data_IF_719261796436
#
_entry.id   IF_719261796436
#
_cell.length_a   1.000
_cell.length_b   1.000
_cell.length_c   1.000
_cell.angle_alpha   90.00
_cell.angle_beta   90.00
_cell.angle_gamma   90.00
#
_symmetry.space_group_name_H-M   'P 1'
#
loop_
_entity.id
_entity.type
_entity.pdbx_description
1 polymer ?
#
# COMPACT_ATOMS: atom_id res chain seq x y z
N UNK A 1 -7.17 13.59 -2.99
CA UNK A 1 -8.12 12.92 -2.54
C UNK A 1 -8.06 11.76 -3.51
N UNK A 2 -8.56 9.86 -3.56
CA UNK A 2 -8.64 9.35 -4.70
C UNK A 2 -9.87 9.38 -5.09
N UNK A 3 -10.22 10.56 -6.07
CA UNK A 3 -11.12 10.85 -6.40
C UNK A 3 -11.53 10.61 -7.90
N UNK A 4 -12.32 10.49 -8.62
CA UNK A 4 -12.53 9.94 -9.85
C UNK A 4 -11.82 11.52 -10.77
N UNK A 5 -12.59 12.66 -10.31
CA UNK A 5 -11.97 14.21 -10.64
C UNK A 5 -10.38 13.84 -10.88
N UNK A 6 -10.18 13.29 -9.47
CA UNK A 6 -8.26 13.11 -9.36
C UNK A 6 -7.74 12.43 -10.60
N UNK A 7 -8.41 11.13 -10.70
CA UNK A 7 -7.95 10.07 -11.74
C UNK A 7 -8.01 10.64 -12.87
N UNK A 8 -9.05 11.43 -13.06
CA UNK A 8 -8.94 12.29 -14.70
C UNK A 8 -8.19 13.49 -14.83
N UNK A 9 -7.77 14.01 -13.97
CA UNK A 9 -6.43 14.85 -14.32
C UNK A 9 -5.02 14.86 -13.93
N UNK A 10 -4.84 12.72 -13.55
CA UNK A 10 -3.83 12.54 -13.79
C UNK A 10 -3.63 11.59 -15.07
N UNK A 11 -4.74 11.12 -15.54
CA UNK A 11 -4.64 11.18 -17.08
C UNK A 11 -4.69 12.03 -18.25
N UNK A 12 -5.17 13.21 -17.72
CA UNK A 12 -5.00 14.37 -18.29
C UNK A 12 -3.45 15.02 -18.37
N UNK A 13 -2.99 14.81 -17.51
CA UNK A 13 -1.40 14.98 -17.52
C UNK A 13 -0.75 14.47 -18.14
N UNK A 14 -1.06 13.14 -18.47
CA UNK A 14 -0.12 11.89 -18.89
C UNK A 14 -0.30 12.36 -20.41
N UNK A 15 -1.34 12.60 -20.70
CA UNK A 15 -2.11 12.35 -22.14
C UNK A 15 -1.42 14.09 -23.14
N UNK A 16 -1.46 14.86 -21.78
CA UNK A 16 -0.77 16.47 -22.50
C UNK A 16 0.38 16.47 -22.19
N UNK A 17 1.34 15.88 -21.81
CA UNK A 17 2.51 15.12 -21.45
C UNK A 17 3.14 14.29 -22.46
N UNK A 18 2.78 14.05 -23.51
CA UNK A 18 3.01 13.02 -24.68
C UNK A 18 2.63 11.27 -24.00
N UNK A 19 2.39 11.06 -23.05
CA UNK A 19 2.99 9.74 -22.33
C UNK A 19 2.39 9.05 -23.30
N UNK A 20 3.25 7.45 -23.30
CA UNK A 20 2.58 6.65 -24.43
C UNK A 20 2.78 4.59 -23.59
N UNK A 21 2.21 3.80 -24.59
CA UNK A 21 1.91 2.82 -24.01
C UNK A 21 3.31 1.89 -23.45
N UNK A 22 4.58 2.92 -23.65
CA UNK A 22 5.70 2.58 -23.40
C UNK A 22 6.21 3.45 -22.10
N UNK A 23 5.64 4.43 -22.01
CA UNK A 23 5.61 4.96 -20.63
C UNK A 23 5.66 4.36 -19.67
N UNK A 24 6.39 4.72 -18.18
CA UNK A 24 7.03 4.08 -16.67
C UNK A 24 6.15 5.15 -16.21
N UNK A 25 5.21 5.12 -15.17
CA UNK A 25 5.34 5.73 -14.09
C UNK A 25 5.45 5.47 -13.00
N UNK A 26 6.17 6.67 -12.09
CA UNK A 26 6.26 6.40 -10.72
C UNK A 26 5.56 6.86 -9.69
N UNK A 27 5.20 6.02 -8.75
CA UNK A 27 4.14 6.85 -7.73
C UNK A 27 4.99 6.46 -6.76
N UNK A 28 5.39 7.93 -6.40
CA UNK A 28 6.11 8.21 -5.25
C UNK A 28 5.36 8.70 -3.87
N UNK A 29 4.61 8.36 -2.94
CA UNK A 29 3.97 8.56 -1.50
C UNK A 29 3.17 7.63 -1.05
N UNK A 30 2.48 8.07 -0.51
CA UNK A 30 1.55 6.97 0.55
C UNK A 30 0.40 6.28 0.66
N UNK A 31 -0.39 5.47 0.52
CA UNK A 31 -1.04 4.40 0.54
C UNK A 31 -2.22 5.06 -1.01
N UNK A 32 -2.84 6.18 -0.81
CA UNK A 32 -3.73 7.06 -1.47
C UNK A 32 -3.02 7.32 -3.18
N UNK A 33 -1.45 7.43 -2.99
CA UNK A 33 -0.80 7.75 -3.88
C UNK A 33 -0.55 6.59 -4.70
N UNK A 34 0.05 5.41 -4.61
CA UNK A 34 -0.13 4.33 -5.11
C UNK A 34 -1.26 3.46 -5.39
N UNK A 35 -2.23 3.53 -4.76
CA UNK A 35 -3.49 2.52 -5.36
C UNK A 35 -4.28 3.46 -6.36
N UNK A 36 -4.27 5.43 -6.00
CA UNK A 36 -4.47 6.27 -7.12
C UNK A 36 -3.47 5.93 -8.38
N UNK A 37 -2.34 6.32 -8.42
CA UNK A 37 -1.24 6.10 -9.71
C UNK A 37 -1.32 4.76 -10.16
N UNK A 38 -1.67 3.67 -9.79
CA UNK A 38 -1.52 2.47 -9.95
C UNK A 38 -2.95 2.05 -10.75
N UNK A 39 -3.84 2.54 -10.51
CA UNK A 39 -5.33 2.49 -11.07
C UNK A 39 -5.02 3.55 -12.80
N UNK A 40 -4.46 4.61 -12.12
CA UNK A 40 -4.65 5.45 -13.27
C UNK A 40 -3.47 4.61 -14.56
N UNK A 41 -1.96 4.02 -13.65
CA UNK A 41 -1.61 3.37 -14.85
C UNK A 41 -2.10 1.94 -15.34
N UNK A 42 -2.74 0.99 -14.66
CA UNK A 42 -3.51 0.55 -15.19
C UNK A 42 -4.69 0.67 -16.46
N UNK A 43 -5.37 2.05 -16.53
CA UNK A 43 -6.27 2.22 -17.29
C UNK A 43 -5.93 3.02 -18.44
N UNK A 44 -4.80 4.26 -18.10
CA UNK A 44 -4.09 5.10 -19.57
C UNK A 44 -4.01 3.86 -20.24
N UNK A 45 -4.26 4.31 -21.24
CA UNK A 45 -3.70 3.65 -23.21
C UNK A 45 -4.06 1.75 -22.85
N UNK A 46 -4.63 1.38 -22.16
CA UNK A 46 -5.22 -0.06 -21.49
C UNK A 46 -4.14 -0.92 -20.71
N UNK A 47 -3.07 0.13 -19.97
CA UNK A 47 -2.27 -0.13 -19.08
C UNK A 47 -0.62 0.27 -19.28
N UNK A 48 -0.26 0.41 -18.50
CA UNK A 48 1.04 0.84 -18.82
C UNK A 48 1.79 0.60 -17.41
N UNK A 49 3.72 0.74 -17.67
CA UNK A 49 4.53 0.54 -16.56
C UNK A 49 4.20 0.94 -15.27
N UNK A 50 4.10 1.01 -14.45
CA UNK A 50 4.75 1.63 -12.89
C UNK A 50 5.17 0.67 -12.13
N UNK A 51 5.84 1.39 -11.14
CA UNK A 51 6.70 1.30 -10.05
C UNK A 51 6.21 1.86 -8.60
N UNK A 52 6.02 1.20 -7.63
CA UNK A 52 5.52 2.15 -6.33
C UNK A 52 7.22 2.37 -5.62
N UNK A 53 7.11 4.11 -5.00
CA UNK A 53 7.78 4.28 -3.96
C UNK A 53 7.06 4.90 -2.84
N UNK A 54 6.63 3.85 -2.12
CA UNK A 54 5.62 4.22 -1.15
C UNK A 54 6.52 4.55 0.14
N UNK A 55 6.06 5.72 0.83
CA UNK A 55 6.54 6.78 1.39
C UNK A 55 5.94 7.00 2.76
N UNK A 56 5.42 6.08 3.21
CA UNK A 56 4.25 5.75 4.45
C UNK A 56 4.52 4.23 5.32
N UNK A 57 4.58 3.79 6.37
CA UNK A 57 4.80 2.70 6.69
C UNK A 57 4.14 1.43 6.54
N UNK A 58 2.55 2.24 6.53
CA UNK A 58 0.88 1.66 5.96
C UNK A 58 0.74 1.19 4.51
N UNK A 59 1.72 2.30 3.94
CA UNK A 59 2.05 1.97 2.24
C UNK A 59 3.28 0.63 2.08
N UNK A 60 3.98 1.01 2.47
CA UNK A 60 5.37 -0.12 2.30
C UNK A 60 4.65 -1.40 2.93
N UNK A 61 4.35 -1.85 3.94
CA UNK A 61 3.68 -2.72 4.33
C UNK A 61 2.07 -3.89 3.56
N UNK A 62 1.60 -2.46 2.94
CA UNK A 62 0.04 -3.01 2.51
C UNK A 62 -0.23 -2.56 0.98
N UNK A 63 -0.24 -1.31 1.13
CA UNK A 63 -0.87 -0.38 -0.02
C UNK A 63 -0.18 -0.77 -1.20
N UNK A 64 0.79 -0.63 -1.28
CA UNK A 64 2.00 -0.89 -1.96
C UNK A 64 2.24 -2.28 -2.91
N UNK A 65 1.98 -3.30 -1.74
CA UNK A 65 1.88 -4.43 -1.97
C UNK A 65 0.76 -5.52 -2.57
N UNK A 66 0.79 -6.21 -3.44
CA UNK A 66 -0.65 -7.15 -3.42
C UNK A 66 -1.25 -6.25 -5.17
N UNK A 67 -1.45 -5.27 -4.86
CA UNK A 67 -1.67 -4.59 -7.22
C UNK A 67 -2.98 -4.63 -6.56
N UNK A 68 -3.78 -4.34 -5.59
CA UNK A 68 -4.79 -3.46 -5.35
C UNK A 68 -4.88 -2.48 -5.56
N UNK A 69 -6.03 -1.72 -6.73
CA UNK A 69 -5.70 -0.14 -7.24
C UNK A 69 -7.12 0.08 -7.47
N UNK A 70 -7.35 1.37 -6.97
CA UNK A 70 -8.23 2.10 -6.94
C UNK A 70 -8.86 3.43 -6.30
N UNK A 71 -9.90 3.85 -6.32
CA UNK A 71 -10.57 4.94 -6.05
C UNK A 71 -11.72 5.17 -5.42
N UNK A 72 -12.55 6.23 -4.85
CA UNK A 72 -13.25 6.60 -3.61
C UNK A 72 -14.12 6.68 -4.59
N UNK A 73 -15.52 6.29 -4.74
CA UNK A 73 -16.94 6.68 -5.09
C UNK A 73 -18.07 6.30 -4.65
N UNK A 74 -18.95 7.38 -5.03
CA UNK A 74 -20.24 7.69 -4.34
C UNK A 74 -20.21 7.61 -2.95
N UNK A 75 -18.89 8.00 -2.16
CA UNK A 75 -19.41 7.91 -1.01
C UNK A 75 -18.29 6.54 -0.77
N UNK A 76 -18.27 5.54 -1.01
CA UNK A 76 -17.48 4.86 -0.53
C UNK A 76 -16.17 4.41 -0.87
N UNK A 77 -15.48 4.00 -0.23
CA UNK A 77 -13.85 4.07 -0.24
C UNK A 77 -13.86 2.76 -1.08
N UNK A 78 -12.25 2.76 -1.73
CA UNK A 78 -12.23 1.75 -3.04
C UNK A 78 -13.16 0.97 -3.84
N UNK A 79 -14.05 1.54 -4.25
CA UNK A 79 -15.32 1.04 -4.95
C UNK A 79 -15.12 0.47 -6.29
N UNK A 80 -14.15 1.57 -6.81
CA UNK A 80 -14.00 1.44 -8.60
C UNK A 80 -12.14 0.84 -8.05
N UNK A 81 -11.64 -0.31 -9.05
CA UNK A 81 -10.30 -0.36 -8.73
C UNK A 81 -10.29 -1.28 -10.10
N UNK A 82 -8.88 -1.98 -9.96
CA UNK A 82 -8.17 -3.26 -10.26
C UNK A 82 -7.51 -4.20 -10.05
N UNK A 83 -7.11 -5.22 -10.24
CA UNK A 83 -6.18 -5.76 -9.77
C UNK A 83 -4.37 -5.98 -10.67
N UNK A 84 -3.87 -4.61 -10.72
CA UNK A 84 -3.16 -4.10 -11.20
C UNK A 84 -1.70 -4.43 -10.47
N UNK A 85 -0.81 -5.62 -10.76
CA UNK A 85 0.45 -5.19 -9.72
C UNK A 85 1.47 -4.17 -10.70
N UNK A 86 2.23 -3.59 -9.41
CA UNK A 86 3.40 -2.53 -10.27
C UNK A 86 4.40 -3.66 -10.35
N UNK A 87 5.14 -2.93 -11.34
CA UNK A 87 6.22 -4.00 -11.81
C UNK A 87 7.37 -3.94 -11.22
N UNK A 88 7.36 -2.89 -9.94
CA UNK A 88 8.11 -3.10 -8.76
C UNK A 88 7.59 -2.17 -7.32
N UNK A 89 8.27 -2.64 -6.58
CA UNK A 89 7.98 -1.60 -5.27
C UNK A 89 9.39 -1.77 -4.42
N UNK A 90 9.92 -0.14 -4.56
CA UNK A 90 10.84 0.09 -3.96
C UNK A 90 11.13 0.51 -2.38
N UNK A 91 11.15 0.11 -1.53
CA UNK A 91 11.09 0.09 -0.10
C UNK A 91 12.26 0.95 0.72
N UNK A 92 11.75 2.20 1.05
CA UNK A 92 13.28 2.61 1.60
C UNK A 92 12.41 3.52 3.08
N UNK A 93 12.98 3.10 4.28
CA UNK A 93 12.40 3.23 5.50
C UNK A 93 13.00 4.39 5.70
N UNK A 94 13.89 5.27 5.07
CA UNK A 94 14.64 6.30 5.67
C UNK A 94 13.42 7.66 5.38
N UNK A 95 12.73 7.49 4.47
CA UNK A 95 11.37 8.22 4.46
C UNK A 95 10.54 8.08 5.34
N UNK A 96 10.56 7.54 6.53
CA UNK A 96 9.66 7.04 7.45
C UNK A 96 10.37 8.53 8.97
N UNK A 97 11.56 8.78 8.39
CA UNK A 97 11.93 9.71 9.53
C UNK A 97 11.09 11.56 9.31
N UNK A 98 10.36 11.85 8.34
CA UNK A 98 9.47 12.72 8.14
C UNK A 98 7.70 12.02 9.02
N UNK A 99 8.08 10.97 8.68
CA UNK A 99 6.40 10.76 8.78
C UNK A 99 6.07 11.00 10.19
N UNK A 100 4.57 11.57 10.79
CA UNK A 100 3.86 12.05 12.26
C UNK A 100 4.17 10.70 12.41
N UNK A 101 3.52 10.66 13.95
CA UNK A 101 3.50 9.33 14.53
C UNK A 101 2.08 8.83 14.55
N UNK A 102 1.24 9.65 14.01
CA UNK A 102 -0.52 8.76 13.84
C UNK A 102 -0.36 7.99 13.11
N UNK A 103 0.86 8.68 11.53
CA UNK A 103 0.86 7.76 10.20
C UNK A 103 1.91 6.45 10.57
N UNK A 104 2.94 6.78 11.70
CA UNK A 104 3.85 5.48 12.01
C UNK A 104 3.01 4.60 12.70
N UNK A 105 2.23 4.41 13.67
CA UNK A 105 1.57 3.93 14.45
C UNK A 105 0.10 3.01 13.58
N UNK A 106 -0.41 3.96 12.72
CA UNK A 106 -1.06 3.31 11.97
C UNK A 106 -0.19 2.08 10.86
N UNK A 107 0.20 2.38 9.93
CA UNK A 107 1.51 1.16 9.56
C UNK A 107 1.89 0.54 10.59
N UNK A 108 2.53 0.67 11.70
CA UNK A 108 2.75 -0.02 12.69
C UNK A 108 1.56 -1.08 13.48
N UNK A 109 0.75 -1.27 13.27
CA UNK A 109 -0.62 -1.82 13.39
C UNK A 109 -0.76 -2.71 12.37
N UNK A 110 -0.61 -2.76 11.18
CA UNK A 110 -0.53 -3.44 10.00
C UNK A 110 0.37 -4.53 10.16
N UNK A 111 1.47 -3.76 10.61
CA UNK A 111 2.73 -5.06 10.81
C UNK A 111 2.70 -5.49 11.63
N UNK A 112 2.56 -5.27 12.95
CA UNK A 112 1.42 -6.39 14.15
C UNK A 112 0.12 -7.28 13.66
N UNK A 113 -0.55 -6.69 13.11
CA UNK A 113 -1.00 -7.62 12.22
C UNK A 113 -0.69 -8.78 11.37
N UNK A 114 0.04 -8.71 10.75
CA UNK A 114 0.97 -9.74 9.88
C UNK A 114 1.58 -10.38 10.82
N UNK A 115 2.22 -9.99 12.08
CA UNK A 115 2.90 -10.54 13.40
C UNK A 115 2.00 -12.03 13.48
N UNK A 116 0.50 -11.45 13.88
CA UNK A 116 -0.74 -12.33 14.38
C UNK A 116 -1.07 -13.28 13.65
N UNK A 117 -0.64 -13.52 11.75
CA UNK A 117 -1.48 -13.95 11.03
C UNK A 117 -0.65 -14.71 10.82
N UNK A 118 0.62 -14.78 11.00
CA UNK A 118 1.84 -15.30 10.57
C UNK A 118 2.82 -16.50 11.62
N UNK A 119 3.45 -15.70 12.10
CA UNK A 119 4.00 -16.78 13.10
C UNK A 119 4.63 -15.93 14.37
N UNK A 120 4.98 -16.41 15.68
CA UNK A 120 5.01 -16.26 17.03
C UNK A 120 6.15 -15.27 16.67
N UNK A 121 7.29 -15.90 16.65
CA UNK A 121 8.98 -15.09 16.55
C UNK A 121 8.85 -13.21 15.93
N UNK A 122 8.07 -13.28 14.93
CA UNK A 122 7.81 -12.05 14.13
C UNK A 122 6.86 -11.20 14.97
N UNK A 123 5.74 -12.31 15.40
CA UNK A 123 5.12 -11.51 16.81
C UNK A 123 5.85 -10.83 17.65
N UNK A 124 6.66 -11.94 18.37
CA UNK A 124 7.35 -11.24 19.19
C UNK A 124 8.29 -10.05 19.24
N UNK A 125 8.84 -10.03 17.89
CA UNK A 125 10.29 -8.94 17.52
C UNK A 125 9.29 -7.68 17.37
N UNK A 126 8.31 -7.73 16.85
CA UNK A 126 7.50 -6.19 17.00
C UNK A 126 6.62 -6.06 18.23
N UNK A 127 5.96 -6.98 18.77
CA UNK A 127 5.99 -6.65 20.49
C UNK A 127 7.17 -5.84 20.79
N UNK A 128 8.31 -6.15 20.85
CA UNK A 128 9.85 -5.79 21.85
C UNK A 128 10.35 -4.34 20.98
N UNK A 129 9.58 -4.18 19.56
CA UNK A 129 10.21 -3.14 19.13
C UNK A 129 9.95 -1.68 20.03
N UNK A 130 11.03 -1.08 20.07
CA UNK A 130 10.95 0.46 21.07
C UNK A 130 10.70 1.32 20.05
N UNK A 131 9.62 1.74 19.74
CA UNK A 131 8.51 2.89 18.92
C UNK A 131 8.95 4.13 19.41
N UNK A 132 9.55 4.50 20.80
CA UNK A 132 9.53 5.76 21.43
C UNK A 132 11.19 6.12 21.11
N UNK A 133 12.36 5.05 20.85
CA UNK A 133 13.78 4.93 20.48
C UNK A 133 13.79 4.49 19.35
N UNK A 134 13.62 4.98 17.73
CA UNK A 134 13.11 3.95 16.76
C UNK A 134 14.92 3.52 15.99
N UNK A 135 15.26 2.33 15.92
CA UNK A 135 16.24 1.79 15.85
C UNK A 135 15.77 1.49 13.78
N UNK A 136 16.04 2.36 12.94
CA UNK A 136 15.60 2.43 11.44
C UNK A 136 16.49 1.13 10.66
N UNK A 137 17.23 0.69 11.25
CA UNK A 137 17.79 -0.48 10.87
C UNK A 137 17.14 -1.65 11.23
N UNK A 138 16.62 -2.15 12.49
CA UNK A 138 15.86 -2.95 13.07
C UNK A 138 14.53 -3.28 11.70
N UNK A 139 14.18 -1.66 12.22
CA UNK A 139 12.54 -1.33 11.55
C UNK A 139 12.65 -1.82 9.99
N UNK A 140 13.77 -1.45 9.71
CA UNK A 140 13.79 -1.95 8.13
C UNK A 140 13.56 -3.65 7.85
N UNK A 141 14.10 -4.38 8.86
CA UNK A 141 14.13 -5.77 8.65
C UNK A 141 12.85 -6.28 8.77
N UNK A 142 12.32 -5.52 10.01
CA UNK A 142 10.81 -6.00 10.55
C UNK A 142 9.99 -5.51 9.42
N UNK A 143 9.79 -4.42 8.38
CA UNK A 143 9.11 -3.80 7.20
C UNK A 143 9.19 -5.25 6.55
N UNK A 144 10.32 -6.18 6.13
CA UNK A 144 11.32 -6.57 5.25
C UNK A 144 10.24 -8.31 5.24
N UNK A 145 10.09 -8.39 6.63
CA UNK A 145 9.38 -9.53 7.17
C UNK A 145 7.60 -9.40 6.88
N UNK A 146 7.29 -8.29 6.88
CA UNK A 146 5.87 -8.07 7.30
C UNK A 146 5.41 -7.58 5.94
N UNK A 147 6.86 -7.45 5.13
CA UNK A 147 5.97 -7.42 3.60
C UNK A 147 5.92 -8.95 2.75
N UNK A 148 7.00 -9.45 3.17
CA UNK A 148 6.98 -11.06 2.75
C UNK A 148 5.60 -11.90 3.66
N UNK A 149 4.99 -11.76 4.49
CA UNK A 149 3.87 -12.30 4.92
C UNK A 149 2.92 -11.87 4.49
N UNK A 150 2.78 -10.84 3.91
CA UNK A 150 1.53 -9.80 2.66
C UNK A 150 1.92 -10.85 1.49
N UNK A 151 3.01 -10.57 0.72
CA UNK A 151 3.48 -11.22 -0.46
C UNK A 151 3.22 -12.78 -0.44
N UNK A 152 3.53 -13.60 0.93
CA UNK A 152 3.11 -15.28 0.43
C UNK A 152 1.68 -15.50 0.35
N UNK A 153 1.13 -14.61 1.37
CA UNK A 153 -0.49 -14.28 0.92
C UNK A 153 -1.27 -14.15 -0.14
N UNK A 154 -0.62 -13.07 -0.70
CA UNK A 154 -0.94 -12.93 -2.41
C UNK A 154 -0.81 -13.74 -3.38
N UNK A 155 0.34 -14.61 -3.24
CA UNK A 155 0.57 -15.13 -4.00
C UNK A 155 -0.20 -16.03 -4.21
N UNK A 156 -0.57 -16.69 -2.59
CA UNK A 156 -1.34 -18.11 -2.66
C UNK A 156 -2.81 -17.34 -3.04
N UNK A 157 -3.29 -16.78 -2.90
CA UNK A 157 -4.42 -15.88 -3.35
C UNK A 157 -4.95 -14.54 -4.30
N UNK A 158 -4.11 -14.19 -5.15
CA UNK A 158 -4.48 -12.96 -5.75
C UNK A 158 -5.63 -11.97 -5.89
N UNK A 159 -6.54 -13.10 -5.82
CA UNK A 159 -7.94 -12.05 -5.79
C UNK A 159 -8.69 -11.90 -4.70
N UNK A 160 -8.34 -12.65 -3.99
CA UNK A 160 -9.25 -12.48 -2.56
C UNK A 160 -10.14 -13.63 -2.01
N UNK A 161 -9.84 -14.56 -3.08
CA UNK A 161 -11.45 -15.72 -2.64
C UNK A 161 -11.34 -16.33 -1.68
N UNK A 162 -9.92 -16.80 -0.94
CA UNK A 162 -10.25 -17.48 0.56
C UNK A 162 -8.84 -17.25 1.51
N UNK A 163 -7.60 -17.57 1.35
CA UNK A 163 -6.78 -16.66 2.69
C UNK A 163 -6.45 -15.52 2.80
N UNK A 164 -6.49 -14.75 1.58
CA UNK A 164 -5.86 -13.34 1.60
C UNK A 164 -6.94 -12.75 2.01
N UNK A 165 -7.86 -13.28 2.94
CA UNK A 165 -9.19 -12.12 3.66
C UNK A 165 -8.56 -12.20 5.18
N UNK A 166 -7.39 -13.13 5.53
CA UNK A 166 -7.36 -13.09 6.53
C UNK A 166 -6.62 -11.68 7.19
N UNK A 167 -5.69 -11.20 5.81
CA UNK A 167 -5.79 -9.62 5.81
C UNK A 167 -6.47 -8.50 6.11
N UNK A 168 -8.01 -9.10 6.28
CA UNK A 168 -9.17 -7.80 6.47
C UNK A 168 -9.24 -8.56 8.18
N UNK A 169 -8.38 -8.69 8.93
CA UNK A 169 -8.58 -8.95 10.73
C UNK A 169 -8.18 -7.37 10.91
N UNK A 170 -9.24 -6.76 11.43
CA UNK A 170 -9.56 -5.47 12.24
C UNK A 170 -9.80 -4.49 11.69
N UNK A 171 -10.36 -4.79 9.82
CA UNK A 171 -10.44 -3.83 8.76
C UNK A 171 -11.94 -3.02 9.62
N UNK A 172 -13.07 -4.64 10.36
CA UNK A 172 -14.37 -4.44 10.87
C UNK A 172 -14.19 -3.07 12.16
N UNK A 173 -13.49 -2.98 12.46
CA UNK A 173 -13.23 -1.97 13.74
C UNK A 173 -13.41 -0.39 12.76
N UNK A 174 -11.73 -0.63 12.00
CA UNK A 174 -11.34 0.63 11.20
C UNK A 174 -11.83 1.56 10.40
N UNK A 175 -13.07 0.56 10.05
CA UNK A 175 -14.12 1.43 9.05
C UNK A 175 -15.48 1.88 9.28
N UNK A 176 -15.73 1.07 10.39
CA UNK A 176 -16.59 2.39 11.56
C UNK A 176 -16.31 3.54 12.12
N UNK A 177 -14.67 3.39 12.52
CA UNK A 177 -14.54 4.39 13.81
C UNK A 177 -13.54 5.61 13.26
N UNK A 178 -13.07 5.20 11.97
CA UNK A 178 -12.45 6.43 11.56
C UNK A 178 -12.89 7.40 10.34
N UNK A 179 -13.20 8.42 11.20
CA UNK A 179 -13.91 9.74 9.93
C UNK A 179 -12.95 10.04 8.64
N UNK A 180 -13.77 9.88 7.54
CA UNK A 180 -13.48 9.90 6.12
C UNK A 180 -13.14 11.37 5.72
#
# INVERSE_FOLDING_TARGET
>A
HKTLETLASVWMALSTQGATRHSLLINLGGGMVTDLGGFAAATFKRGISYINIPTTLLAMVDASVGGKTGINFNGLKNEIGAFAPANSVLIETEFLRTLDTHNFFSGYAEMLKHGLISNTAHWAELLNFDSSNIDYAALKQLVGQSVQVKEDIVEQDPFEHGIRKALNLGHTCLLYTSPS
#
